data_IF_406524630648
#
_entry.id   IF_406524630648
#
_cell.length_a   1.000
_cell.length_b   1.000
_cell.length_c   1.000
_cell.angle_alpha   90.00
_cell.angle_beta   90.00
_cell.angle_gamma   90.00
#
_symmetry.space_group_name_H-M   'P 1'
#
loop_
_entity.id
_entity.type
_entity.pdbx_description
1 polymer ?
#
# COMPACT_ATOMS: atom_id res chain seq x y z
N UNK A 1 -18.86 4.85 -9.53
CA UNK A 1 -18.18 5.98 -10.03
C UNK A 1 -17.63 6.93 -9.45
N UNK A 2 -16.60 6.91 -8.51
CA UNK A 2 -15.64 7.41 -7.75
C UNK A 2 -15.00 8.37 -9.29
N UNK A 3 -14.60 9.64 -9.23
CA UNK A 3 -13.91 10.33 -10.94
C UNK A 3 -12.84 11.19 -10.20
N UNK A 4 -12.79 11.55 -8.72
CA UNK A 4 -11.64 12.20 -8.23
C UNK A 4 -11.00 11.68 -7.07
N UNK A 5 -9.84 11.21 -7.95
CA UNK A 5 -8.68 10.87 -7.01
C UNK A 5 -8.01 11.40 -6.04
N UNK A 6 -8.06 11.26 -4.88
CA UNK A 6 -6.86 12.02 -3.67
C UNK A 6 -5.39 12.20 -3.91
N UNK A 7 -5.00 13.59 -4.15
CA UNK A 7 -3.77 13.85 -4.30
C UNK A 7 -2.54 14.13 -3.10
N UNK A 8 -1.44 14.24 -2.86
CA UNK A 8 -0.71 14.18 -1.32
C UNK A 8 -0.91 15.40 -0.48
N UNK A 9 -1.51 15.95 -1.26
CA UNK A 9 -1.91 17.39 -0.36
C UNK A 9 -3.27 16.67 0.20
N UNK A 10 -4.21 16.17 -0.39
CA UNK A 10 -5.64 15.87 0.35
C UNK A 10 -5.39 14.96 1.35
N UNK A 11 -4.08 13.54 1.13
CA UNK A 11 -4.11 13.00 1.91
C UNK A 11 -3.38 13.26 3.39
N UNK A 12 -2.24 14.52 2.97
CA UNK A 12 -2.44 15.22 4.12
C UNK A 12 -2.79 15.66 4.97
N UNK A 13 -4.06 16.67 4.59
CA UNK A 13 -4.86 17.44 5.12
C UNK A 13 -5.81 15.94 5.95
N UNK A 14 -5.89 14.78 5.53
CA UNK A 14 -6.31 13.54 6.26
C UNK A 14 -5.24 12.97 7.15
N UNK A 15 -4.85 13.55 7.75
CA UNK A 15 -3.07 13.42 8.66
C UNK A 15 -2.26 12.07 8.11
N UNK A 16 -3.10 12.44 6.57
CA UNK A 16 -1.94 10.68 6.57
C UNK A 16 -1.29 10.81 5.23
N UNK A 17 -0.13 11.66 5.32
CA UNK A 17 1.01 11.85 4.43
C UNK A 17 1.65 10.72 3.70
N UNK A 18 1.50 10.56 2.47
CA UNK A 18 2.74 9.82 1.07
C UNK A 18 3.98 10.61 1.23
N UNK A 19 4.80 10.04 1.05
CA UNK A 19 6.83 10.38 0.93
C UNK A 19 6.62 10.48 -0.40
N UNK A 20 5.85 10.44 -1.61
CA UNK A 20 5.86 10.28 -2.83
C UNK A 20 5.99 11.96 -3.40
N UNK A 21 6.85 12.00 -4.52
CA UNK A 21 6.62 12.96 -4.84
C UNK A 21 5.35 13.56 -6.43
N UNK A 22 5.03 12.28 -6.56
CA UNK A 22 4.20 12.15 -7.73
C UNK A 22 2.61 11.96 -7.60
N UNK A 23 2.01 13.47 -7.69
CA UNK A 23 0.65 13.32 -7.63
C UNK A 23 -0.32 12.37 -8.19
N UNK A 24 0.27 11.55 -9.31
CA UNK A 24 -0.46 10.81 -10.18
C UNK A 24 -0.10 9.50 -8.91
N UNK A 25 0.78 9.09 -8.57
CA UNK A 25 1.08 7.80 -7.86
C UNK A 25 0.37 7.87 -6.47
N UNK A 26 0.07 9.17 -6.13
CA UNK A 26 -1.08 9.71 -5.05
C UNK A 26 -2.51 9.25 -5.06
N UNK A 27 -2.77 9.77 -6.67
CA UNK A 27 -3.82 9.50 -6.75
C UNK A 27 -4.50 7.87 -7.65
N UNK A 28 -3.16 7.23 -8.26
CA UNK A 28 -3.74 5.81 -8.24
C UNK A 28 -3.66 4.68 -6.88
N UNK A 29 -3.05 5.43 -5.66
CA UNK A 29 -3.07 4.66 -4.94
C UNK A 29 -4.41 4.88 -4.11
N UNK A 30 -4.73 5.95 -4.21
CA UNK A 30 -5.91 6.25 -3.35
C UNK A 30 -7.34 5.06 -4.43
N UNK A 31 -7.42 5.29 -5.74
CA UNK A 31 -8.16 4.35 -6.42
C UNK A 31 -8.00 3.38 -5.84
N UNK A 32 -6.42 2.55 -6.04
CA UNK A 32 -6.72 0.96 -5.51
C UNK A 32 -7.55 1.05 -4.11
N UNK A 33 -6.85 2.03 -3.41
CA UNK A 33 -7.15 1.48 -1.72
C UNK A 33 -8.89 1.34 -2.09
N UNK A 34 -9.76 2.46 -2.66
CA UNK A 34 -11.05 2.82 -2.91
C UNK A 34 -11.99 1.75 -3.35
N UNK A 35 -11.21 1.01 -4.38
CA UNK A 35 -11.67 -0.06 -5.21
C UNK A 35 -11.51 -1.33 -4.23
N UNK A 36 -10.67 -1.43 -3.64
CA UNK A 36 -10.47 -3.00 -2.73
C UNK A 36 -11.14 -2.53 -1.92
N UNK A 37 -11.67 -1.52 -1.03
CA UNK A 37 -12.19 -1.43 0.48
C UNK A 37 -13.68 -1.81 0.11
N UNK A 38 -14.26 -0.88 -1.43
CA UNK A 38 -15.46 -0.68 -2.07
C UNK A 38 -15.87 -1.99 -2.38
N UNK A 39 -15.07 -3.13 -2.50
CA UNK A 39 -15.30 -4.55 -3.41
C UNK A 39 -15.97 -4.02 -4.68
N UNK A 40 -15.07 -3.05 -5.57
CA UNK A 40 -15.85 -3.04 -6.61
C UNK A 40 -14.29 -2.39 -7.29
N UNK A 41 -14.73 -2.65 -9.20
CA UNK A 41 -13.43 -2.25 -10.13
C UNK A 41 -14.16 -0.93 -10.60
N UNK A 42 -13.02 0.33 -10.57
CA UNK A 42 -13.87 1.18 -11.75
C UNK A 42 -13.00 0.94 -12.75
N UNK A 43 -14.02 1.32 -14.07
CA UNK A 43 -13.45 1.13 -15.12
C UNK A 43 -12.12 2.35 -15.91
N UNK A 44 -12.91 3.41 -15.29
CA UNK A 44 -12.14 4.33 -16.08
C UNK A 44 -10.27 4.60 -15.14
N UNK A 45 -10.30 3.90 -14.23
CA UNK A 45 -8.43 3.51 -14.31
C UNK A 45 -7.99 2.37 -14.62
N UNK A 46 -9.12 1.18 -15.35
CA UNK A 46 -8.65 -0.23 -15.79
C UNK A 46 -9.00 -1.10 -14.25
N UNK A 47 -9.47 -0.96 -13.79
CA UNK A 47 -9.74 -1.72 -12.11
C UNK A 47 -8.58 -1.36 -11.12
N UNK A 48 -8.22 -2.59 -10.42
CA UNK A 48 -7.17 -2.48 -9.17
C UNK A 48 -6.26 -2.65 -10.00
N UNK A 49 -5.68 -3.66 -10.50
CA UNK A 49 -4.48 -4.49 -11.68
C UNK A 49 -3.57 -2.86 -12.31
N UNK A 50 -4.73 -2.55 -13.13
CA UNK A 50 -4.10 -1.37 -14.04
C UNK A 50 -3.79 -0.36 -12.92
N UNK A 51 -4.54 0.11 -11.87
CA UNK A 51 -4.40 1.39 -10.75
C UNK A 51 -2.94 1.05 -10.00
N UNK A 52 -2.87 0.04 -9.90
CA UNK A 52 -1.48 -0.58 -9.27
C UNK A 52 -0.12 -0.66 -10.15
N UNK A 53 -0.15 -0.61 -11.88
CA UNK A 53 0.97 -0.40 -12.71
C UNK A 53 1.16 1.02 -12.56
N UNK A 54 -0.05 1.76 -13.07
CA UNK A 54 0.24 3.07 -13.32
C UNK A 54 0.80 3.80 -11.74
N UNK A 55 0.65 3.10 -10.74
CA UNK A 55 1.02 3.92 -9.37
C UNK A 55 2.44 3.63 -9.23
N UNK A 56 3.06 2.24 -10.01
CA UNK A 56 4.33 1.89 -9.74
C UNK A 56 5.06 2.49 -10.93
N UNK A 57 4.65 2.74 -11.98
CA UNK A 57 4.97 3.39 -13.18
C UNK A 57 5.34 5.14 -12.93
N UNK A 58 4.40 5.39 -12.05
CA UNK A 58 4.27 7.07 -11.66
C UNK A 58 5.67 7.08 -11.02
N UNK A 59 5.96 6.40 -9.92
CA UNK A 59 6.68 6.25 -8.69
C UNK A 59 7.45 4.98 -8.42
N UNK A 60 8.01 4.82 -8.96
CA UNK A 60 8.86 3.25 -8.08
C UNK A 60 9.41 2.72 -7.09
N UNK A 61 10.16 4.29 -6.58
CA UNK A 61 10.38 4.26 -5.37
C UNK A 61 9.34 4.93 -4.31
N UNK A 62 7.97 4.66 -4.49
CA UNK A 62 7.14 5.00 -3.51
C UNK A 62 6.78 4.01 -2.63
N UNK A 63 7.23 4.22 -1.67
CA UNK A 63 6.94 3.26 -0.14
C UNK A 63 5.49 2.64 -0.18
N UNK A 64 4.85 3.27 -0.07
CA UNK A 64 3.04 2.93 0.33
C UNK A 64 2.76 2.09 -0.67
N UNK A 65 3.00 3.01 -2.09
CA UNK A 65 2.73 1.76 -3.46
C UNK A 65 3.21 0.73 -3.29
N UNK A 66 4.40 0.51 -3.32
CA UNK A 66 4.76 -0.89 -3.40
C UNK A 66 4.81 -1.85 -1.95
N UNK A 67 3.95 -1.44 -0.85
CA UNK A 67 3.70 -2.05 0.48
C UNK A 67 2.49 -2.85 0.04
N UNK A 68 1.32 -1.48 -0.79
CA UNK A 68 0.14 -2.16 -1.53
C UNK A 68 0.08 -3.20 -2.59
N UNK A 69 1.16 -3.34 -3.42
CA UNK A 69 1.19 -3.88 -4.32
C UNK A 69 1.47 -5.44 -3.61
N UNK A 70 2.50 -5.63 -3.02
CA UNK A 70 3.34 -6.48 -2.25
C UNK A 70 1.96 -7.07 -1.62
N UNK A 71 1.39 -6.13 -0.70
CA UNK A 71 0.22 -6.70 0.20
C UNK A 71 -0.70 -7.99 -0.84
N UNK A 72 -0.98 -6.57 -1.96
CA UNK A 72 -2.20 -7.57 -2.61
C UNK A 72 -1.89 -8.94 -3.15
N UNK A 73 -0.34 -9.04 -3.64
CA UNK A 73 -0.09 -10.04 -4.13
C UNK A 73 -0.14 -11.27 -3.30
N UNK A 74 0.62 -10.92 -2.08
CA UNK A 74 0.38 -11.96 -0.66
C UNK A 74 -1.15 -12.06 -0.48
N UNK A 75 -1.76 -11.11 -0.21
CA UNK A 75 -3.38 -12.06 -0.55
C UNK A 75 -4.06 -12.75 -1.64
N UNK A 76 -3.56 -12.12 -2.29
CA UNK A 76 -4.40 -12.96 -3.80
C UNK A 76 -3.73 -14.14 -4.50
N UNK A 77 -2.18 -14.06 -4.81
CA UNK A 77 -1.47 -15.05 -5.11
C UNK A 77 -0.61 -15.98 -5.08
N UNK A 78 -0.89 -16.39 -3.78
CA UNK A 78 -0.14 -17.48 -3.13
C UNK A 78 1.66 -17.42 -3.38
N UNK A 79 1.94 -16.16 -4.11
CA UNK A 79 3.11 -15.55 -4.03
C UNK A 79 3.93 -15.88 -2.33
N UNK A 80 4.95 -16.48 -2.24
CA UNK A 80 5.81 -16.66 -0.97
C UNK A 80 7.65 -15.96 -1.47
N UNK A 81 8.48 -15.74 -0.83
CA UNK A 81 9.54 -15.16 -0.91
C UNK A 81 10.25 -16.66 -0.98
N UNK A 82 9.80 -17.92 -0.69
CA UNK A 82 10.23 -18.92 -0.88
C UNK A 82 10.46 -19.47 -1.79
N UNK A 83 8.88 -19.50 -2.69
CA UNK A 83 8.57 -20.26 -3.74
C UNK A 83 8.86 -18.79 -5.00
N UNK A 84 8.73 -17.91 -5.49
CA UNK A 84 8.41 -16.79 -6.25
C UNK A 84 9.97 -16.12 -5.85
N UNK A 85 11.39 -16.08 -6.78
CA UNK A 85 12.37 -15.05 -6.36
C UNK A 85 12.12 -13.69 -6.92
N UNK A 86 11.37 -13.34 -7.73
CA UNK A 86 10.98 -12.02 -8.08
C UNK A 86 10.19 -11.74 -7.08
N UNK A 87 9.41 -11.58 -6.45
CA UNK A 87 8.76 -11.34 -4.93
C UNK A 87 9.67 -11.30 -3.88
N UNK A 88 10.47 -11.82 -3.94
CA UNK A 88 11.75 -11.83 -2.65
C UNK A 88 12.58 -10.72 -3.12
N UNK A 89 12.86 -10.44 -4.14
CA UNK A 89 13.57 -9.15 -4.52
C UNK A 89 12.63 -7.69 -4.43
N UNK A 90 11.18 -8.00 -4.88
CA UNK A 90 10.52 -7.16 -4.57
C UNK A 90 10.45 -6.59 -2.91
N UNK A 91 10.54 -7.52 -1.90
CA UNK A 91 10.46 -7.50 -0.64
C UNK A 91 11.68 -6.95 -0.05
N UNK A 92 12.58 -7.36 -0.72
CA UNK A 92 14.32 -6.70 -0.50
C UNK A 92 14.09 -5.04 -1.30
N UNK A 93 13.96 -4.48 -2.19
CA UNK A 93 13.96 -3.32 -2.68
C UNK A 93 12.82 -2.84 -1.75
N UNK A 94 11.75 -2.92 -1.17
CA UNK A 94 10.61 -2.36 0.10
C UNK A 94 11.54 -2.48 0.95
N UNK A 95 12.46 -3.18 1.71
CA UNK A 95 13.20 -2.95 2.72
C UNK A 95 14.47 -1.70 2.71
N UNK A 96 14.55 -1.78 1.41
CA UNK A 96 16.17 -0.95 0.93
C UNK A 96 15.17 0.54 0.84
N UNK A 97 14.62 0.92 0.36
CA UNK A 97 13.35 1.86 0.29
C UNK A 97 13.38 2.29 1.74
N UNK A 98 12.79 1.63 2.80
CA UNK A 98 12.69 2.04 4.20
C UNK A 98 13.87 2.60 5.13
N UNK A 99 15.27 2.36 4.71
CA UNK A 99 15.98 2.68 4.99
C UNK A 99 16.36 4.11 4.68
N UNK A 100 15.97 4.83 3.35
CA UNK A 100 16.19 6.06 3.28
C UNK A 100 15.75 7.39 4.45
N UNK A 101 16.67 8.31 4.58
CA UNK A 101 16.29 9.33 5.90
C UNK A 101 15.06 9.90 5.98
N UNK A 102 14.14 9.50 4.94
CA UNK A 102 12.96 10.53 4.46
C UNK A 102 11.69 9.91 4.58
N UNK A 103 11.65 9.05 5.59
CA UNK A 103 10.26 7.91 5.29
C UNK A 103 9.72 8.09 6.64
N UNK A 104 8.22 8.33 6.63
CA UNK A 104 7.21 7.93 7.41
C UNK A 104 7.17 6.76 8.18
N UNK A 105 7.18 7.84 10.13
CA UNK A 105 7.32 5.79 11.15
C UNK A 105 6.02 5.42 11.05
N UNK A 106 4.82 5.73 10.03
CA UNK A 106 3.82 4.77 9.16
C UNK A 106 4.61 3.86 8.15
N UNK A 107 5.03 4.59 7.51
CA UNK A 107 5.21 3.96 6.28
C UNK A 107 6.85 2.72 6.85
N UNK A 108 7.53 3.07 6.89
CA UNK A 108 8.30 1.76 8.45
C UNK A 108 7.58 0.75 8.40
N UNK A 109 6.30 0.90 9.51
CA UNK A 109 6.07 0.29 10.12
C UNK A 109 4.73 -0.77 8.85
N UNK A 110 4.27 0.23 8.42
CA UNK A 110 3.78 -1.02 6.95
C UNK A 110 4.54 -1.55 6.07
N UNK A 111 5.66 -1.55 5.95
CA UNK A 111 6.80 -1.98 5.07
C UNK A 111 7.39 -3.53 6.02
N UNK A 112 7.21 -3.30 7.04
CA UNK A 112 7.82 -4.18 8.64
C UNK A 112 6.39 -5.12 8.69
N UNK A 113 5.32 -4.70 8.73
CA UNK A 113 4.45 -5.58 8.61
C UNK A 113 4.27 -6.43 7.32
N UNK A 114 4.60 -5.57 6.47
CA UNK A 114 4.34 -6.54 5.04
C UNK A 114 5.55 -7.76 4.70
N UNK A 115 6.82 -7.04 5.07
CA UNK A 115 8.22 -7.98 5.23
C UNK A 115 7.58 -9.40 6.16
N UNK A 116 7.34 -9.36 7.52
CA UNK A 116 6.78 -10.18 8.30
C UNK A 116 5.56 -11.57 7.54
N UNK A 117 4.91 -10.44 6.79
CA UNK A 117 4.07 -11.51 6.63
C UNK A 117 4.61 -12.21 5.54
N UNK A 118 5.42 -11.59 4.30
CA UNK A 118 5.87 -12.17 3.11
C UNK A 118 6.98 -13.51 4.00
N UNK A 119 7.07 -13.53 4.69
CA UNK A 119 7.97 -14.27 6.23
C UNK A 119 7.33 -15.49 6.52
N UNK A 120 5.82 -15.30 6.52
CA UNK A 120 4.79 -16.77 6.82
C UNK A 120 5.16 -16.26 8.58
N UNK A 121 5.82 -15.29 9.11
CA UNK A 121 5.36 -15.00 10.20
C UNK A 121 3.80 -14.21 10.74
N UNK A 122 3.05 -14.67 10.43
CA UNK A 122 1.43 -13.99 10.74
C UNK A 122 1.27 -13.96 12.15
N UNK A 123 1.75 -14.45 12.75
CA UNK A 123 1.84 -13.68 14.60
C UNK A 123 2.22 -12.81 14.66
N UNK A 124 3.23 -11.93 13.78
CA UNK A 124 3.88 -11.02 14.07
C UNK A 124 3.56 -10.19 13.33
N UNK A 125 3.19 -10.07 11.81
CA UNK A 125 2.12 -9.55 10.90
C UNK A 125 0.89 -8.77 12.27
N UNK A 126 0.31 -9.37 12.71
CA UNK A 126 -1.03 -9.27 12.93
C UNK A 126 -0.95 -8.21 14.06
N UNK A 127 0.15 -8.91 14.94
CA UNK A 127 0.93 -7.87 16.26
C UNK A 127 1.06 -7.04 15.92
N UNK A 128 1.84 -6.46 14.68
CA UNK A 128 2.17 -5.35 14.12
C UNK A 128 1.62 -4.25 13.64
N UNK A 129 -0.01 -4.93 13.03
CA UNK A 129 -0.98 -4.21 12.31
C UNK A 129 -1.99 -3.94 13.67
N UNK A 130 -2.08 -4.84 14.68
CA UNK A 130 -3.32 -4.46 15.66
C UNK A 130 -2.74 -3.70 16.93
N UNK A 131 -1.52 -3.41 17.27
CA UNK A 131 -1.06 -2.80 18.45
C UNK A 131 -0.68 -1.76 18.06
N UNK A 132 -0.14 -1.15 16.77
CA UNK A 132 0.61 0.16 16.04
C UNK A 132 0.16 0.63 15.01
N UNK A 133 -0.22 0.13 14.28
CA UNK A 133 -0.89 0.73 12.78
C UNK A 133 -2.13 0.75 12.94
N UNK A 134 -3.19 1.77 13.36
CA UNK A 134 -4.57 1.44 13.67
C UNK A 134 -5.12 2.07 11.70
N UNK A 135 -4.08 1.63 10.90
CA UNK A 135 -4.39 2.52 9.49
C UNK A 135 -5.24 1.24 8.76
N UNK A 136 -4.89 -0.32 8.52
CA UNK A 136 -5.30 -1.04 7.92
C UNK A 136 -6.68 -1.58 7.79
N UNK A 137 -6.95 -1.11 10.11
CA UNK A 137 -8.78 -1.31 9.77
C UNK A 137 -9.40 -0.52 10.63
N UNK A 138 -8.26 0.38 11.18
CA UNK A 138 -9.07 1.41 12.41
C UNK A 138 -8.99 2.64 11.81
N UNK A 139 -8.30 2.98 10.32
CA UNK A 139 -8.93 3.95 9.40
C UNK A 139 -9.88 3.98 8.27
N UNK A 140 -10.44 2.90 8.27
CA UNK A 140 -11.09 2.47 7.10
C UNK A 140 -12.36 2.21 7.28
N UNK A 141 -12.62 2.25 9.12
CA UNK A 141 -14.37 1.84 9.29
C UNK A 141 -14.86 2.71 10.42
N UNK A 142 -14.02 4.16 10.46
CA UNK A 142 -14.40 5.37 11.56
C UNK A 142 -14.56 6.28 10.69
N UNK A 143 -14.76 6.29 9.24
CA UNK A 143 -14.52 8.05 8.80
C UNK A 143 -15.33 7.75 6.93
N UNK A 144 -15.55 6.50 6.40
CA UNK A 144 -16.20 6.41 5.49
C UNK A 144 -17.90 5.64 5.85
N UNK A 145 -18.17 5.56 7.21
CA UNK A 145 -19.67 5.53 7.04
C UNK A 145 -19.97 6.88 7.95
N UNK A 146 -20.34 8.16 7.48
CA UNK A 146 -21.57 9.11 7.65
C UNK A 146 -21.38 9.82 6.65
#
# INVERSE_FOLDING_TARGET
MHTQWRDGGEWKKEKLPLTTPSDEACKMYDAVVTQYVGWYDEPSVGGIEHSVDKMIAADPDFVMGNVLKNGLDLLGTGKTVTLDPDFKLDIEKLRELCQKRNISNREKLHADAITQFAQGSVRRYFGALLLRTSVFWSITFKNIII
#
